data_IF_339152909912
#
_entry.id   IF_339152909912
#
_cell.length_a   1.000
_cell.length_b   1.000
_cell.length_c   1.000
_cell.angle_alpha   90.00
_cell.angle_beta   90.00
_cell.angle_gamma   90.00
#
_symmetry.space_group_name_H-M   'P 1'
#
loop_
_entity.id
_entity.type
_entity.pdbx_description
1 polymer ?
#
# COMPACT_ATOMS: atom_id res chain seq x y z
N UNK A 1 24.36 13.12 -0.90
CA UNK A 1 24.72 13.77 0.32
C UNK A 1 25.96 14.99 0.81
N UNK A 2 25.48 16.16 0.29
CA UNK A 2 26.62 17.00 0.48
C UNK A 2 27.13 17.48 2.37
N UNK A 3 28.01 18.14 2.70
CA UNK A 3 28.31 18.93 3.97
C UNK A 3 28.76 19.90 3.70
N UNK A 4 27.89 21.04 3.86
CA UNK A 4 28.08 22.55 3.74
C UNK A 4 27.51 23.33 4.88
N UNK A 5 28.89 24.36 5.05
CA UNK A 5 28.25 24.95 6.70
C UNK A 5 28.43 24.28 7.92
N UNK A 6 28.79 22.93 7.84
CA UNK A 6 28.30 21.41 9.37
C UNK A 6 26.91 21.51 8.64
N UNK A 7 26.24 21.11 7.82
CA UNK A 7 25.03 21.12 7.55
C UNK A 7 24.97 19.65 6.31
N UNK A 8 23.81 18.94 6.79
CA UNK A 8 23.80 18.11 5.83
C UNK A 8 22.41 17.84 5.04
N UNK A 9 23.05 18.42 3.28
CA UNK A 9 22.06 18.85 2.38
C UNK A 9 22.06 17.34 1.51
N UNK A 10 20.67 17.58 1.14
CA UNK A 10 20.37 16.16 -0.20
C UNK A 10 19.18 17.13 -1.03
N UNK A 11 20.41 16.98 -2.19
CA UNK A 11 19.84 17.95 -3.19
C UNK A 11 19.35 16.83 -3.76
N UNK A 12 17.97 16.82 -4.79
CA UNK A 12 17.19 16.11 -6.00
C UNK A 12 17.42 16.80 -6.85
N UNK A 13 18.14 16.23 -7.64
CA UNK A 13 18.42 16.87 -9.07
C UNK A 13 17.60 16.81 -10.54
N UNK A 14 16.10 15.62 -9.87
CA UNK A 14 15.22 15.54 -10.82
C UNK A 14 14.18 16.28 -10.54
N UNK A 15 14.01 16.98 -9.19
CA UNK A 15 12.89 17.89 -9.20
C UNK A 15 13.60 19.23 -8.90
N UNK A 16 14.75 19.39 -8.78
CA UNK A 16 15.39 20.40 -8.25
C UNK A 16 15.55 21.11 -6.44
N UNK A 17 14.56 20.26 -6.18
CA UNK A 17 14.39 20.30 -4.40
C UNK A 17 16.02 20.28 -3.50
N UNK A 18 16.25 21.19 -2.43
CA UNK A 18 16.81 20.81 -1.90
C UNK A 18 16.74 20.93 0.19
N UNK A 19 17.32 19.51 0.66
CA UNK A 19 16.66 19.91 2.20
C UNK A 19 17.68 19.58 3.00
N UNK A 20 17.99 20.60 3.50
CA UNK A 20 18.89 20.47 4.92
C UNK A 20 18.36 19.50 5.94
N UNK A 21 18.68 18.42 6.35
CA UNK A 21 18.64 17.59 7.20
C UNK A 21 19.48 17.67 8.66
N UNK A 22 19.78 18.99 8.68
CA UNK A 22 20.96 18.36 10.33
C UNK A 22 20.60 20.08 11.08
N UNK A 23 20.51 19.46 12.23
CA UNK A 23 20.22 20.43 13.81
C UNK A 23 19.35 20.12 14.60
N UNK A 24 19.63 19.67 15.98
CA UNK A 24 18.37 19.74 16.97
C UNK A 24 18.69 21.24 17.48
N UNK A 25 18.54 22.75 16.44
CA UNK A 25 18.48 23.49 16.97
C UNK A 25 17.12 23.93 15.92
N UNK A 26 16.08 24.18 17.10
CA UNK A 26 14.53 24.42 16.06
C UNK A 26 15.02 25.92 15.49
N UNK A 27 15.47 26.96 16.00
CA UNK A 27 15.92 27.98 15.12
C UNK A 27 16.44 28.15 14.37
N UNK A 28 16.97 27.29 13.49
CA UNK A 28 17.70 26.99 12.07
C UNK A 28 16.52 26.41 11.48
N UNK A 29 16.19 27.09 10.23
CA UNK A 29 15.24 26.32 9.20
C UNK A 29 15.73 25.19 8.88
N UNK A 30 14.99 24.08 9.22
CA UNK A 30 15.37 22.96 9.06
C UNK A 30 14.35 22.01 8.75
N UNK A 31 14.81 21.02 7.52
CA UNK A 31 12.88 19.86 7.07
C UNK A 31 13.21 18.65 8.03
N UNK A 32 12.31 18.51 8.36
CA UNK A 32 12.49 17.33 9.43
C UNK A 32 12.55 15.89 8.79
N UNK A 33 13.59 15.42 9.38
CA UNK A 33 14.08 14.38 8.56
C UNK A 33 12.93 13.14 7.75
N UNK A 34 11.82 12.99 8.50
CA UNK A 34 11.06 11.97 7.80
C UNK A 34 10.57 12.37 6.42
N UNK A 35 9.91 13.95 6.89
CA UNK A 35 9.36 15.18 5.78
C UNK A 35 10.55 14.94 4.74
N UNK A 36 11.72 15.09 4.53
CA UNK A 36 12.62 14.60 3.80
C UNK A 36 13.13 13.48 2.66
N UNK A 37 12.89 12.54 3.75
CA UNK A 37 13.14 11.52 3.08
C UNK A 37 11.75 11.19 2.66
N UNK A 38 10.31 11.37 3.28
CA UNK A 38 8.83 10.67 1.86
C UNK A 38 8.85 11.95 0.68
N UNK A 39 9.44 12.76 0.92
CA UNK A 39 9.71 13.91 -0.52
C UNK A 39 10.67 13.41 -1.17
N UNK A 40 11.95 12.58 -1.09
CA UNK A 40 12.81 12.03 -2.08
C UNK A 40 12.05 10.62 -2.48
N UNK A 41 11.25 10.28 -1.94
CA UNK A 41 10.41 8.49 -2.07
C UNK A 41 9.56 8.85 -2.64
N UNK A 42 8.73 7.84 -3.34
CA UNK A 42 7.48 7.65 -3.56
C UNK A 42 6.61 6.82 -2.75
N UNK A 43 7.14 6.80 -1.62
CA UNK A 43 6.75 5.76 -0.26
C UNK A 43 5.87 6.84 0.77
N UNK A 44 4.85 6.18 1.48
CA UNK A 44 4.64 6.29 2.24
C UNK A 44 5.82 5.50 3.65
N UNK A 45 6.03 6.68 4.82
CA UNK A 45 7.10 6.07 5.57
C UNK A 45 6.55 6.13 7.14
N UNK A 46 6.51 5.03 7.72
CA UNK A 46 6.46 4.76 8.98
C UNK A 46 7.35 4.58 9.83
N UNK A 47 7.73 4.57 11.21
CA UNK A 47 8.66 4.53 12.03
C UNK A 47 8.03 4.44 12.83
N UNK A 48 8.41 2.49 13.16
CA UNK A 48 8.28 1.35 14.28
C UNK A 48 9.04 1.04 15.42
N UNK A 49 8.62 1.62 17.05
CA UNK A 49 9.64 1.67 17.86
C UNK A 49 9.13 0.14 18.66
N UNK A 50 10.06 -0.19 19.71
CA UNK A 50 9.15 -1.27 20.52
C UNK A 50 9.25 -0.22 22.18
N UNK A 51 7.92 -0.68 22.57
CA UNK A 51 7.81 -0.06 23.75
C UNK A 51 8.36 -1.19 25.10
N UNK A 52 8.26 -0.91 26.18
CA UNK A 52 8.55 -1.40 27.16
C UNK A 52 8.23 -2.68 27.60
N UNK A 53 7.03 -3.32 26.92
CA UNK A 53 5.98 -4.51 27.29
C UNK A 53 6.60 -5.58 25.66
N UNK A 54 7.45 -5.50 25.05
CA UNK A 54 8.10 -5.78 23.84
C UNK A 54 7.33 -5.43 22.52
N UNK A 55 6.14 -4.78 22.13
CA UNK A 55 5.47 -4.50 21.34
C UNK A 55 5.99 -3.55 20.50
N UNK A 56 5.60 -3.27 18.94
CA UNK A 56 6.16 -2.67 18.30
C UNK A 56 4.64 -1.56 18.02
N UNK A 57 4.96 -0.56 18.29
CA UNK A 57 4.03 0.81 17.98
C UNK A 57 4.43 1.81 17.22
N UNK A 58 3.79 2.37 16.02
CA UNK A 58 3.59 3.57 15.16
C UNK A 58 4.06 4.94 16.01
N UNK A 59 5.43 5.11 16.05
CA UNK A 59 5.79 6.00 16.65
C UNK A 59 5.66 7.73 15.75
N UNK A 60 6.29 7.77 14.53
CA UNK A 60 5.95 8.19 13.44
C UNK A 60 5.44 7.79 12.59
N UNK A 61 4.65 8.94 11.72
CA UNK A 61 4.60 8.70 10.21
C UNK A 61 4.39 9.61 8.93
N UNK A 62 4.94 9.55 8.04
CA UNK A 62 4.14 10.65 7.05
C UNK A 62 3.43 10.07 5.99
N UNK A 63 2.50 9.66 5.79
CA UNK A 63 1.34 9.04 4.75
C UNK A 63 0.31 9.74 3.77
N UNK A 64 0.91 9.91 2.83
CA UNK A 64 0.19 10.67 2.16
C UNK A 64 -0.84 9.58 1.57
N UNK A 65 -0.82 8.43 1.29
CA UNK A 65 -1.95 7.81 0.37
C UNK A 65 -2.27 6.20 1.46
N UNK A 66 -2.54 6.74 3.09
CA UNK A 66 -2.91 6.15 3.48
C UNK A 66 -4.65 5.37 2.84
N UNK A 67 -5.36 4.29 3.60
CA UNK A 67 -6.46 3.55 2.88
C UNK A 67 -6.90 3.17 4.51
N UNK A 68 -8.66 3.66 4.79
CA UNK A 68 -9.11 3.36 6.03
C UNK A 68 -8.89 3.52 7.25
N UNK A 69 -7.68 4.68 6.92
CA UNK A 69 -7.36 5.55 8.18
C UNK A 69 -6.44 6.51 7.95
N UNK A 70 -6.19 7.02 8.82
CA UNK A 70 -5.19 8.56 8.95
C UNK A 70 -4.12 8.61 9.77
N UNK A 71 -2.98 9.18 10.36
CA UNK A 71 -1.81 9.09 10.89
C UNK A 71 -2.34 9.60 12.54
N UNK A 72 -3.34 10.79 12.35
CA UNK A 72 -3.85 11.66 13.62
C UNK A 72 -4.43 10.15 14.65
N UNK A 73 -5.38 9.43 13.73
CA UNK A 73 -6.05 8.19 14.77
C UNK A 73 -5.27 7.27 15.35
N UNK A 74 -4.10 7.15 14.69
CA UNK A 74 -3.45 5.85 15.01
C UNK A 74 -1.66 5.74 15.68
N UNK A 75 -1.79 7.40 15.48
CA UNK A 75 -0.11 7.20 16.18
C UNK A 75 0.01 6.83 17.31
N UNK A 76 1.20 6.21 18.04
CA UNK A 76 1.40 5.63 19.07
C UNK A 76 0.52 4.19 19.58
N UNK A 77 -0.68 3.66 18.00
CA UNK A 77 -0.89 2.38 18.38
C UNK A 77 -0.33 1.24 17.75
N UNK A 78 -0.19 0.07 18.96
CA UNK A 78 0.65 -0.81 18.70
C UNK A 78 0.33 -1.90 17.36
N UNK A 79 0.59 -2.71 16.81
CA UNK A 79 0.96 -3.36 15.67
C UNK A 79 -0.44 -4.39 15.57
N UNK A 80 -0.41 -4.49 17.01
CA UNK A 80 -2.04 -5.64 16.93
C UNK A 80 -3.16 -4.36 16.92
N UNK A 81 -3.09 -3.46 17.89
CA UNK A 81 -4.38 -2.16 17.81
C UNK A 81 -4.46 -2.09 16.49
N UNK A 82 -2.92 -1.27 15.56
CA UNK A 82 -3.42 -1.03 13.98
C UNK A 82 -4.09 -2.30 12.84
N UNK A 83 -3.82 -3.34 13.44
CA UNK A 83 -4.88 -4.52 12.28
C UNK A 83 -5.84 -5.11 13.04
N UNK A 84 -6.24 -4.38 14.22
CA UNK A 84 -7.55 -4.87 15.02
C UNK A 84 -8.62 -5.28 14.07
N UNK A 85 -8.93 -4.57 12.78
CA UNK A 85 -9.83 -4.74 11.71
C UNK A 85 -9.83 -5.76 10.82
N UNK A 86 -8.40 -6.20 10.81
CA UNK A 86 -8.02 -7.50 9.99
C UNK A 86 -8.50 -8.91 10.77
N UNK A 87 -9.73 -9.60 9.36
CA UNK A 87 -10.33 -10.92 10.44
C UNK A 87 -9.05 -11.98 10.76
N UNK A 88 -9.47 -13.00 11.64
CA UNK A 88 -8.59 -13.71 12.06
C UNK A 88 -7.05 -13.25 12.77
N UNK A 89 -7.00 -11.70 12.65
CA UNK A 89 -5.45 -11.35 12.97
C UNK A 89 -5.06 -11.59 14.43
N UNK A 90 -5.64 -11.92 15.76
CA UNK A 90 -5.22 -11.99 16.69
C UNK A 90 -5.10 -13.80 16.66
N UNK A 91 -5.99 -14.69 15.92
CA UNK A 91 -5.86 -15.69 15.98
C UNK A 91 -4.53 -16.49 14.90
N UNK A 92 -4.40 -15.97 13.84
CA UNK A 92 -3.64 -16.87 12.91
C UNK A 92 -2.31 -15.97 12.50
N UNK A 93 -2.02 -14.92 12.64
CA UNK A 93 -1.38 -13.74 12.06
C UNK A 93 -1.03 -13.10 12.60
N UNK A 94 -0.83 -12.84 13.76
CA UNK A 94 -0.25 -11.38 14.81
C UNK A 94 0.94 -12.06 15.32
N UNK A 95 1.02 -13.38 16.04
CA UNK A 95 1.94 -14.06 16.30
C UNK A 95 3.49 -13.98 15.26
N UNK A 96 2.93 -14.26 14.21
CA UNK A 96 3.76 -14.60 13.14
C UNK A 96 4.58 -13.14 12.54
N UNK A 97 3.88 -12.38 12.61
CA UNK A 97 4.05 -10.68 12.69
C UNK A 97 5.22 -10.24 13.57
N UNK A 98 4.52 -10.39 14.60
CA UNK A 98 5.50 -9.94 15.93
C UNK A 98 6.58 -10.59 16.35
N UNK A 99 7.18 -12.23 15.90
CA UNK A 99 8.10 -12.72 15.62
C UNK A 99 8.84 -12.27 14.51
N UNK A 100 8.55 -11.73 13.45
CA UNK A 100 9.02 -11.18 12.02
C UNK A 100 9.69 -9.98 12.34
N UNK A 101 8.68 -8.67 13.00
CA UNK A 101 9.56 -7.72 13.36
C UNK A 101 11.07 -8.12 14.61
N UNK A 102 10.38 -8.58 15.27
CA UNK A 102 11.75 -8.99 16.29
C UNK A 102 12.83 -9.68 15.71
N UNK A 103 12.79 -10.31 14.87
CA UNK A 103 13.86 -10.69 14.02
C UNK A 103 14.83 -10.24 13.34
N UNK A 104 13.73 -9.00 13.09
CA UNK A 104 14.48 -8.11 11.84
C UNK A 104 16.05 -7.58 12.04
N UNK A 105 17.25 -7.42 11.60
CA UNK A 105 18.16 -7.07 11.65
C UNK A 105 18.98 -6.35 10.27
N UNK A 106 19.37 -5.14 10.66
CA UNK A 106 19.89 -4.00 10.24
C UNK A 106 20.27 -4.44 8.85
N UNK A 107 20.82 -5.96 8.42
CA UNK A 107 21.68 -6.06 7.96
C UNK A 107 20.84 -7.13 6.92
N UNK A 108 19.08 -7.45 7.31
CA UNK A 108 18.02 -8.35 6.73
C UNK A 108 17.26 -7.51 6.60
N UNK A 109 16.55 -6.62 5.35
CA UNK A 109 15.58 -5.57 5.27
C UNK A 109 14.81 -6.99 5.10
N UNK A 110 13.33 -6.83 4.72
CA UNK A 110 12.64 -7.57 4.40
C UNK A 110 11.30 -6.76 3.12
N UNK A 111 11.00 -7.61 2.22
CA UNK A 111 9.49 -6.46 1.36
C UNK A 111 8.58 -8.07 1.37
N UNK A 112 7.49 -7.41 1.68
CA UNK A 112 6.26 -7.76 0.50
C UNK A 112 5.23 -7.75 -0.07
N UNK A 113 4.48 -7.81 -0.59
CA UNK A 113 3.44 -7.39 -1.24
C UNK A 113 2.13 -7.53 -0.54
N UNK A 114 1.21 -6.19 -0.66
CA UNK A 114 -0.14 -6.86 -0.67
C UNK A 114 -1.22 -6.12 -1.46
N UNK A 115 -2.42 -6.09 -1.62
CA UNK A 115 -3.39 -5.71 -2.29
C UNK A 115 -4.61 -5.20 -1.84
N UNK A 116 -5.48 -4.59 -2.49
CA UNK A 116 -6.62 -4.35 -2.56
C UNK A 116 -7.38 -4.04 -3.28
N UNK A 117 -8.81 -3.67 -3.46
CA UNK A 117 -9.61 -3.79 -4.66
C UNK A 117 -10.48 -2.03 -4.50
N UNK A 118 -10.24 -1.18 -5.06
CA UNK A 118 -11.22 0.02 -4.72
C UNK A 118 -12.17 0.44 -6.03
N UNK A 119 -13.17 1.25 -5.51
CA UNK A 119 -13.68 1.71 -6.87
C UNK A 119 -13.93 3.54 -6.80
N UNK A 120 -13.13 3.70 -8.08
CA UNK A 120 -12.92 5.00 -8.31
C UNK A 120 -14.49 5.61 -8.38
N UNK A 121 -14.48 6.86 -7.81
CA UNK A 121 -15.57 7.60 -7.81
C UNK A 121 -15.37 8.77 -9.17
N UNK A 122 -16.75 8.88 -9.71
CA UNK A 122 -17.03 9.91 -10.94
C UNK A 122 -15.90 10.93 -10.66
N UNK A 123 -15.37 11.46 -11.33
CA UNK A 123 -14.10 12.55 -11.35
C UNK A 123 -13.27 13.38 -10.49
N UNK A 124 -13.10 11.43 -9.63
CA UNK A 124 -12.04 11.33 -8.49
C UNK A 124 -10.58 12.04 -9.69
N UNK A 125 -9.73 12.90 -9.05
CA UNK A 125 -8.17 13.28 -9.42
C UNK A 125 -7.41 12.15 -8.79
N UNK A 126 -6.25 12.03 -9.48
CA UNK A 126 -4.97 11.06 -8.58
C UNK A 126 -5.07 11.16 -6.83
N UNK A 127 -4.64 12.35 -6.52
CA UNK A 127 -4.71 12.84 -5.52
C UNK A 127 -5.66 12.11 -4.49
N UNK A 128 -7.00 12.10 -4.65
CA UNK A 128 -8.52 11.69 -4.00
C UNK A 128 -8.57 10.20 -4.27
N UNK A 129 -7.62 9.65 -5.06
CA UNK A 129 -8.07 8.12 -4.98
C UNK A 129 -6.77 7.32 -4.55
N UNK A 130 -5.95 8.45 -4.35
CA UNK A 130 -4.26 7.65 -3.65
C UNK A 130 -5.11 8.01 -2.05
N UNK A 131 -5.43 8.53 -1.59
CA UNK A 131 -5.67 9.54 0.08
C UNK A 131 -7.51 8.81 0.02
N UNK A 132 -7.65 7.83 0.63
CA UNK A 132 -8.83 7.04 1.43
C UNK A 132 -8.47 7.09 2.87
N UNK A 133 -8.73 7.46 3.61
CA UNK A 133 -8.89 7.96 4.97
C UNK A 133 -10.15 7.31 5.48
N UNK A 134 -11.35 6.78 4.35
CA UNK A 134 -12.19 6.26 4.81
C UNK A 134 -12.05 4.46 4.03
N UNK A 135 -13.48 4.04 4.11
CA UNK A 135 -13.95 2.67 3.40
C UNK A 135 -13.37 2.58 2.02
N UNK A 136 -12.24 1.73 1.88
CA UNK A 136 -11.53 1.17 0.34
C UNK A 136 -12.91 1.07 -0.28
N UNK A 137 -14.57 0.67 -0.10
CA UNK A 137 -15.11 0.61 -1.09
C UNK A 137 -16.02 1.65 -0.30
N UNK A 138 -16.89 2.68 -1.10
CA UNK A 138 -18.41 3.11 -0.80
C UNK A 138 -19.52 2.61 -1.41
N UNK A 139 -20.34 1.69 -0.70
CA UNK A 139 -21.18 1.15 -1.06
C UNK A 139 -22.57 1.91 -2.34
N UNK A 140 -22.10 3.24 -2.27
CA UNK A 140 -23.05 4.13 -3.30
C UNK A 140 -22.73 4.05 -4.69
N UNK A 141 -21.62 3.40 -5.05
CA UNK A 141 -21.56 3.43 -6.61
C UNK A 141 -22.19 2.73 -7.17
N UNK A 142 -23.24 2.83 -8.00
CA UNK A 142 -23.92 2.16 -8.61
C UNK A 142 -23.42 1.38 -9.91
N UNK A 143 -23.13 0.27 -10.02
CA UNK A 143 -22.06 -0.28 -11.04
C UNK A 143 -21.09 0.17 -12.07
N UNK A 144 -19.62 0.26 -11.64
CA UNK A 144 -18.24 0.75 -11.78
C UNK A 144 -18.17 0.40 -13.43
N UNK A 145 -17.61 1.25 -14.17
CA UNK A 145 -16.73 0.34 -15.17
C UNK A 145 -15.62 -0.21 -14.67
N UNK A 146 -15.33 -1.25 -15.70
CA UNK A 146 -13.86 -1.85 -15.41
C UNK A 146 -12.58 -0.71 -15.23
N UNK A 147 -12.82 0.61 -15.95
CA UNK A 147 -11.40 1.55 -15.59
C UNK A 147 -11.61 2.16 -14.24
N UNK A 148 -13.27 2.07 -14.09
CA UNK A 148 -12.86 2.61 -12.37
C UNK A 148 -12.90 1.61 -11.52
N UNK A 149 -12.49 0.16 -11.76
CA UNK A 149 -12.16 -1.02 -10.68
C UNK A 149 -10.66 -0.83 -10.77
N UNK A 150 -9.94 -0.04 -10.11
CA UNK A 150 -8.94 -0.45 -9.30
C UNK A 150 -7.90 -1.37 -8.65
N UNK A 151 -6.92 -1.68 -9.04
CA UNK A 151 -6.18 -2.82 -8.23
C UNK A 151 -5.18 -1.96 -7.42
N UNK A 152 -5.38 -1.65 -6.25
CA UNK A 152 -4.23 -0.82 -5.66
C UNK A 152 -3.09 -2.04 -4.86
N UNK A 153 -2.05 -1.98 -5.47
CA UNK A 153 -1.06 -2.62 -4.97
C UNK A 153 0.11 -1.80 -3.78
N UNK A 154 0.60 -2.89 -3.04
CA UNK A 154 1.22 -2.30 -1.82
C UNK A 154 2.54 -2.77 -2.10
N UNK A 155 3.76 -2.24 -2.33
CA UNK A 155 5.09 -2.89 -2.32
C UNK A 155 5.55 -2.31 -0.59
N UNK A 156 5.68 -3.24 0.01
CA UNK A 156 5.83 -3.03 1.84
C UNK A 156 7.45 -3.85 2.21
N UNK A 157 7.70 -2.87 2.18
CA UNK A 157 9.49 -2.60 3.11
C UNK A 157 9.43 -2.42 4.85
N UNK A 158 10.17 -3.52 4.86
CA UNK A 158 11.08 -3.05 6.46
C UNK A 158 12.73 -2.77 6.94
N UNK A 159 13.14 -2.38 7.00
CA UNK A 159 14.11 -2.08 7.32
C UNK A 159 14.84 -1.38 8.97
N UNK A 160 15.57 -2.51 9.74
CA UNK A 160 15.81 -1.86 10.84
C UNK A 160 16.79 -0.47 10.88
N UNK A 161 16.74 0.28 11.75
CA UNK A 161 17.96 1.45 11.50
C UNK A 161 19.03 1.03 12.48
N UNK A 162 20.50 0.79 12.54
CA UNK A 162 21.38 0.42 13.03
C UNK A 162 21.80 1.13 14.12
N UNK A 163 21.64 2.17 14.32
CA UNK A 163 21.84 2.99 15.81
C UNK A 163 20.71 2.81 16.48
N UNK A 164 19.08 3.02 16.12
CA UNK A 164 18.14 3.00 17.08
C UNK A 164 17.44 2.34 16.96
N UNK A 165 17.58 1.04 16.53
CA UNK A 165 17.05 -0.35 16.33
C UNK A 165 15.37 -0.01 15.74
N UNK A 166 15.44 0.99 15.54
CA UNK A 166 13.66 1.24 14.89
C UNK A 166 13.47 0.80 13.73
N UNK A 167 12.33 0.48 13.52
CA UNK A 167 12.06 -0.20 11.80
C UNK A 167 11.68 1.14 11.14
N UNK A 168 12.07 1.53 9.96
CA UNK A 168 11.76 1.89 8.75
C UNK A 168 10.32 1.21 8.26
N UNK A 169 9.27 1.36 8.02
CA UNK A 169 7.92 0.56 7.06
C UNK A 169 7.64 1.77 6.02
N UNK A 170 7.97 0.85 5.21
CA UNK A 170 7.65 1.80 3.76
C UNK A 170 7.09 1.20 2.86
N UNK A 171 6.11 2.21 2.34
CA UNK A 171 5.00 1.89 1.56
C UNK A 171 4.53 2.43 0.24
N UNK A 172 5.09 1.74 -0.70
CA UNK A 172 4.89 2.18 -2.37
C UNK A 172 3.47 1.32 -2.86
N UNK A 173 2.67 2.63 -3.04
CA UNK A 173 1.34 2.27 -3.92
C UNK A 173 1.69 2.40 -5.22
N UNK A 174 1.01 1.79 -5.96
CA UNK A 174 0.59 1.39 -7.38
C UNK A 174 -1.14 1.09 -7.68
N UNK A 175 -1.41 1.85 -8.75
CA UNK A 175 -2.67 1.52 -9.10
C UNK A 175 -2.52 1.00 -10.57
N UNK A 176 -3.75 0.14 -10.82
CA UNK A 176 -3.99 -0.41 -12.05
C UNK A 176 -5.49 -1.07 -12.13
N UNK A 177 -5.91 -0.21 -13.09
CA UNK A 177 -7.27 -0.27 -13.87
C UNK A 177 -7.80 -1.59 -14.13
N UNK A 178 -9.20 -2.57 -13.70
CA UNK A 178 -9.12 -3.38 -14.52
C UNK A 178 -8.76 -4.16 -15.78
N UNK A 179 -9.32 -3.08 -16.34
CA UNK A 179 -9.16 -3.17 -18.02
C UNK A 179 -7.61 -3.56 -18.39
N UNK A 180 -6.83 -2.63 -17.22
CA UNK A 180 -5.54 -2.49 -17.92
C UNK A 180 -4.78 -3.76 -17.43
N UNK A 181 -5.21 -4.68 -16.85
CA UNK A 181 -4.87 -6.01 -15.75
C UNK A 181 -4.52 -6.82 -17.24
N UNK A 182 -3.23 -7.54 -16.95
CA UNK A 182 -2.91 -8.82 -17.63
C UNK A 182 -3.54 -9.79 -17.62
N UNK A 183 -4.56 -10.74 -18.83
CA UNK A 183 -5.29 -11.73 -18.43
C UNK A 183 -4.82 -12.75 -17.26
N UNK A 184 -3.63 -13.41 -16.90
CA UNK A 184 -3.29 -13.77 -16.13
C UNK A 184 -3.42 -13.44 -14.90
N UNK A 185 -3.34 -11.84 -14.27
CA UNK A 185 -3.56 -11.74 -13.55
C UNK A 185 -5.18 -11.52 -13.16
N UNK A 186 -5.90 -11.54 -13.90
CA UNK A 186 -7.47 -11.25 -14.10
C UNK A 186 -8.15 -12.45 -13.92
N UNK A 187 -7.42 -13.87 -14.33
CA UNK A 187 -7.73 -14.96 -14.19
C UNK A 187 -7.38 -15.44 -12.65
N UNK A 188 -6.04 -15.35 -11.75
CA UNK A 188 -5.74 -15.19 -10.54
C UNK A 188 -6.88 -14.45 -9.62
N UNK A 189 -7.14 -13.04 -10.24
CA UNK A 189 -7.75 -12.43 -9.26
C UNK A 189 -9.16 -12.84 -9.29
N UNK A 190 -9.83 -13.67 -10.53
CA UNK A 190 -11.14 -14.21 -10.38
C UNK A 190 -11.39 -15.67 -9.51
N UNK A 191 -9.95 -16.56 -9.10
CA UNK A 191 -9.99 -17.74 -8.96
C UNK A 191 -9.89 -17.49 -7.39
N UNK A 192 -9.28 -16.35 -6.51
CA UNK A 192 -9.04 -16.50 -5.28
C UNK A 192 -10.31 -15.73 -4.81
N UNK A 193 -11.08 -14.70 -5.49
CA UNK A 193 -12.28 -14.11 -4.94
C UNK A 193 -13.37 -15.54 -4.60
N UNK A 194 -13.42 -16.74 -5.61
CA UNK A 194 -14.09 -17.89 -5.22
C UNK A 194 -14.18 -18.55 -4.29
N UNK A 195 -12.20 -18.27 -3.83
CA UNK A 195 -11.88 -18.86 -2.87
C UNK A 195 -11.83 -18.53 -1.83
N UNK A 196 -12.36 -17.58 -1.54
CA UNK A 196 -12.20 -16.66 0.24
C UNK A 196 -13.92 -17.07 0.34
N UNK A 197 -13.32 -17.34 1.66
CA UNK A 197 -14.83 -17.08 3.06
C UNK A 197 -15.57 -15.97 2.93
N UNK A 198 -16.76 -15.82 3.30
CA UNK A 198 -17.50 -14.76 3.40
C UNK A 198 -17.07 -13.35 3.90
N UNK A 199 -16.56 -13.43 4.92
CA UNK A 199 -16.02 -12.70 6.31
C UNK A 199 -14.79 -12.32 5.72
N UNK A 200 -13.87 -12.90 4.68
CA UNK A 200 -12.66 -12.39 3.99
C UNK A 200 -13.07 -11.16 2.36
N UNK A 201 -14.21 -12.11 1.83
CA UNK A 201 -15.20 -11.34 0.70
C UNK A 201 -15.78 -9.97 1.21
N UNK A 202 -16.47 -10.38 2.42
CA UNK A 202 -16.74 -8.39 3.20
C UNK A 202 -15.79 -7.51 3.30
N UNK A 203 -14.47 -8.22 3.76
CA UNK A 203 -13.68 -7.35 4.29
C UNK A 203 -13.70 -6.75 3.27
N UNK A 204 -12.43 -7.70 2.35
CA UNK A 204 -12.06 -7.20 1.16
C UNK A 204 -13.56 -6.23 0.00
N UNK A 205 -14.53 -6.01 0.23
CA UNK A 205 -15.27 -5.05 -0.31
C UNK A 205 -15.93 -6.24 -1.39
N UNK A 206 -15.72 -7.27 -1.40
CA UNK A 206 -16.63 -7.95 -2.70
C UNK A 206 -18.06 -8.09 -3.38
N UNK A 207 -18.82 -7.61 -2.58
CA UNK A 207 -20.13 -7.16 -2.63
C UNK A 207 -20.02 -5.83 -3.39
N UNK A 208 -19.27 -4.78 -3.64
CA UNK A 208 -19.51 -3.60 -3.88
C UNK A 208 -19.07 -3.86 -5.84
N UNK A 209 -17.64 -4.64 -5.86
CA UNK A 209 -16.76 -4.69 -6.96
C UNK A 209 -16.98 -6.09 -7.41
N UNK A 210 -17.43 -6.68 -6.97
CA UNK A 210 -17.03 -8.44 -7.25
C UNK A 210 -17.70 -9.09 -8.38
N UNK A 211 -19.09 -8.68 -8.80
CA UNK A 211 -20.02 -9.07 -9.61
C UNK A 211 -19.33 -8.41 -10.99
N UNK A 212 -18.96 -6.91 -11.20
CA UNK A 212 -18.26 -6.98 -12.14
C UNK A 212 -17.00 -6.99 -12.55
N UNK A 213 -16.53 -7.56 -11.45
CA UNK A 213 -14.71 -8.47 -12.33
C UNK A 213 -15.13 -9.01 -12.72
N UNK A 214 -16.24 -10.27 -12.29
CA UNK A 214 -16.52 -11.56 -12.71
C UNK A 214 -17.04 -11.88 -14.39
N UNK A 215 -18.09 -10.27 -14.44
CA UNK A 215 -18.46 -10.25 -15.51
C UNK A 215 -17.34 -10.24 -16.97
N UNK A 216 -16.52 -9.13 -16.63
CA UNK A 216 -15.59 -8.47 -17.26
C UNK A 216 -14.61 -9.88 -17.83
N UNK A 217 -14.37 -10.50 -16.80
CA UNK A 217 -13.05 -11.71 -16.65
C UNK A 217 -13.58 -12.56 -17.70
N UNK A 218 -15.05 -12.80 -17.52
CA UNK A 218 -15.97 -13.53 -18.54
C UNK A 218 -16.00 -13.19 -19.99
N UNK A 219 -16.08 -12.19 -20.14
CA UNK A 219 -16.09 -11.49 -21.39
C UNK A 219 -14.69 -11.57 -21.80
N UNK A 220 -13.48 -11.35 -21.51
CA UNK A 220 -12.31 -11.81 -21.94
C UNK A 220 -11.90 -12.97 -22.13
N UNK A 221 -11.94 -13.52 -21.36
CA UNK A 221 -12.33 -15.15 -21.41
C UNK A 221 -13.18 -15.53 -22.95
N UNK A 222 -14.06 -14.99 -23.19
CA UNK A 222 -15.06 -15.06 -24.69
C UNK A 222 -14.22 -14.98 -25.72
N UNK A 223 -13.65 -13.21 -25.94
CA UNK A 223 -13.13 -12.84 -26.84
C UNK A 223 -11.46 -13.51 -26.89
N UNK A 224 -10.54 -14.04 -25.83
CA UNK A 224 -9.50 -14.95 -26.28
C UNK A 224 -9.73 -16.12 -27.46
N UNK A 225 -10.78 -16.82 -26.71
CA UNK A 225 -11.39 -18.05 -27.45
C UNK A 225 -11.40 -17.81 -29.21
N UNK A 226 -12.23 -16.80 -29.06
CA UNK A 226 -13.04 -16.05 -30.27
C UNK A 226 -11.44 -16.06 -31.29
N UNK A 227 -10.58 -15.00 -30.83
CA UNK A 227 -9.25 -14.73 -31.61
C UNK A 227 -8.34 -16.00 -31.76
N UNK A 228 -8.24 -16.89 -30.82
CA UNK A 228 -7.42 -18.27 -31.22
C UNK A 228 -8.39 -18.81 -32.16
N UNK A 229 -9.52 -19.17 -32.36
CA UNK A 229 -10.14 -20.04 -33.25
C UNK A 229 -10.42 -19.58 -34.94
N UNK A 230 -10.36 -17.65 -35.23
CA UNK A 230 -9.73 -17.09 -35.98
C UNK A 230 -8.49 -17.28 -36.27
N UNK A 231 -6.88 -17.55 -35.68
CA UNK A 231 -5.81 -17.29 -36.14
C UNK A 231 -5.62 -18.75 -36.60
N UNK A 232 -6.31 -19.98 -35.90
CA UNK A 232 -6.46 -21.35 -36.64
C UNK A 232 -7.67 -21.88 -37.71
N UNK A 233 -7.85 -20.85 -38.30
CA UNK A 233 -9.00 -21.01 -39.68
C UNK A 233 -8.27 -20.04 -40.54
N UNK A 234 -7.18 -19.16 -40.44
CA UNK A 234 -6.84 -19.08 -41.52
C UNK A 234 -5.12 -19.87 -41.94
N UNK A 235 -4.76 -20.53 -41.41
CA UNK A 235 -4.03 -21.77 -41.56
C UNK A 235 -4.08 -22.75 -42.55
N UNK A 236 -5.53 -22.61 -43.10
CA UNK A 236 -5.93 -23.97 -43.78
C UNK A 236 -6.30 -23.87 -45.67
#
# INVERSE_FOLDING_TARGET
MSVKDDRKIVENRMTSDSFTVSGRNPKEGFTEALEAAVRLTMEDLSILMMNKEGEFYLAASASLFPTGWTVNQRIGWTISQLHGPVPLWHQQVGNSVSKFLARLTPESPMERSNYFVEVKGPNENLTETLYRPGSLCEKELSSPLPSDILIRRERQTFRRLPRTGAIVFGVKTYLTPLDELPMAELDNLAKEMKSWPDYVGEYKGRDVWGAKVLEYYRKQVGQEKKSTEKDGSNEG
#
